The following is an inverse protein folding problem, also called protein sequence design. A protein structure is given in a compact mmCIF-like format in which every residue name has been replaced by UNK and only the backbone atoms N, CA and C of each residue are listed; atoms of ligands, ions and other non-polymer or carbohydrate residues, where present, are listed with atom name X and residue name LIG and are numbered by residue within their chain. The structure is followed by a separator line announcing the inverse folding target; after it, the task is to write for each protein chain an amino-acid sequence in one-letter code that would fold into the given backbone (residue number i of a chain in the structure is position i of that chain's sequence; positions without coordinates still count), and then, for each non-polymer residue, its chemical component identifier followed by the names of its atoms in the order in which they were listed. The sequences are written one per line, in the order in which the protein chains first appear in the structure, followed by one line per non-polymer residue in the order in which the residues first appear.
data_IF_003195167700
#
_entry.id   IF_003195167700
#
_cell.length_a   1.000
_cell.length_b   1.000
_cell.length_c   1.000
_cell.angle_alpha   90.00
_cell.angle_beta   90.00
_cell.angle_gamma   90.00
#
_symmetry.space_group_name_H-M   'P 1'
#
loop_
_entity.id
_entity.type
_entity.pdbx_description
1 polymer ?
#
# COMPACT_ATOMS: atom_id res chain seq x y z
N UNK A 1 7.88 -3.71 -28.93
CA UNK A 1 7.90 -3.55 -27.62
C UNK A 1 6.79 -4.15 -26.79
N UNK A 2 6.63 -4.73 -25.79
CA UNK A 2 5.25 -4.90 -25.23
C UNK A 2 4.85 -3.19 -24.32
N UNK A 3 3.24 -2.76 -23.98
CA UNK A 3 3.02 -1.55 -23.82
C UNK A 3 3.90 -1.06 -22.41
N UNK A 4 4.24 -0.22 -22.42
CA UNK A 4 4.88 0.60 -20.57
C UNK A 4 3.61 0.23 -19.87
N UNK A 5 3.81 -0.66 -19.18
CA UNK A 5 2.43 -0.75 -18.22
C UNK A 5 2.28 0.28 -17.22
N UNK A 6 3.84 1.12 -16.91
CA UNK A 6 3.41 2.22 -15.98
C UNK A 6 2.49 3.47 -16.49
N UNK A 7 2.99 3.55 -17.86
CA UNK A 7 2.15 4.31 -18.41
C UNK A 7 0.65 4.14 -18.54
N UNK A 8 -0.22 3.00 -18.77
CA UNK A 8 -1.63 3.04 -18.56
C UNK A 8 -1.85 3.15 -16.91
N UNK A 9 -1.14 3.19 -15.81
CA UNK A 9 -1.15 3.82 -14.64
C UNK A 9 -1.82 5.26 -14.44
N UNK A 10 -0.86 5.88 -14.93
CA UNK A 10 -0.76 7.50 -15.57
C UNK A 10 -2.36 7.73 -15.73
N UNK A 11 -2.73 7.33 -16.36
CA UNK A 11 -4.33 7.34 -17.08
C UNK A 11 -5.81 6.09 -16.84
N UNK A 12 -5.58 5.56 -16.21
CA UNK A 12 -6.61 5.14 -15.87
C UNK A 12 -7.86 5.60 -14.95
N UNK A 13 -8.84 5.55 -14.47
CA UNK A 13 -9.73 6.07 -13.63
C UNK A 13 -8.68 5.51 -12.51
N UNK A 14 -8.99 6.87 -11.51
CA UNK A 14 -8.51 6.32 -9.96
C UNK A 14 -9.84 5.54 -9.31
N UNK A 15 -10.52 5.36 -9.74
CA UNK A 15 -11.80 4.50 -8.78
C UNK A 15 -10.93 2.88 -9.20
N UNK A 16 -10.61 2.67 -10.69
CA UNK A 16 -10.36 1.62 -10.41
C UNK A 16 -9.25 1.35 -9.91
N UNK A 17 -8.20 1.74 -9.90
CA UNK A 17 -6.90 1.96 -9.26
C UNK A 17 -6.90 1.48 -7.87
N UNK A 18 -7.76 2.24 -7.06
CA UNK A 18 -8.25 2.09 -5.72
C UNK A 18 -9.19 0.81 -5.38
N UNK A 19 -9.82 0.45 -6.30
CA UNK A 19 -10.63 -0.82 -6.35
C UNK A 19 -9.54 -2.15 -6.25
N UNK A 20 -8.44 -1.63 -7.25
CA UNK A 20 -7.36 -2.83 -7.28
C UNK A 20 -6.66 -3.14 -6.37
N UNK A 21 -6.48 -2.35 -5.31
CA UNK A 21 -5.78 -2.23 -3.98
C UNK A 21 -6.71 -2.92 -3.08
N UNK A 22 -7.74 -2.30 -2.80
CA UNK A 22 -8.85 -2.66 -1.90
C UNK A 22 -8.58 -4.13 -2.00
N UNK A 23 -9.14 -5.14 -3.58
CA UNK A 23 -8.91 -5.93 -3.69
C UNK A 23 -7.66 -7.10 -3.05
N UNK A 24 -6.25 -6.58 -3.15
CA UNK A 24 -5.40 -6.83 -2.80
C UNK A 24 -5.03 -7.21 -1.23
N UNK A 25 -5.41 -5.70 -0.78
CA UNK A 25 -5.37 -5.90 0.69
C UNK A 25 -6.57 -7.07 1.53
N UNK A 26 -7.54 -7.50 0.63
CA UNK A 26 -8.43 -7.97 0.88
C UNK A 26 -8.30 -8.99 2.01
N UNK A 27 -7.64 -10.47 1.92
CA UNK A 27 -7.09 -10.67 2.89
C UNK A 27 -6.58 -10.67 4.25
N UNK A 28 -5.72 -9.64 4.00
CA UNK A 28 -4.92 -9.00 5.68
C UNK A 28 -6.19 -7.70 6.18
N UNK A 29 -7.15 -7.38 5.31
CA UNK A 29 -8.53 -6.99 6.02
C UNK A 29 -9.13 -7.47 7.22
N UNK A 30 -9.58 -8.80 6.76
CA UNK A 30 -10.20 -9.69 7.20
C UNK A 30 -9.50 -10.35 8.36
N UNK A 31 -8.17 -10.33 8.43
CA UNK A 31 -7.58 -10.35 9.74
C UNK A 31 -7.91 -9.52 11.32
N UNK A 32 -8.89 -8.03 10.56
CA UNK A 32 -9.09 -6.99 11.22
C UNK A 32 -10.64 -6.95 11.25
N UNK A 33 -11.13 -7.93 11.33
CA UNK A 33 -12.48 -8.15 11.21
C UNK A 33 -13.67 -7.10 9.83
N UNK A 34 -12.48 -6.44 9.20
CA UNK A 34 -13.39 -6.32 7.65
C UNK A 34 -13.39 -6.84 6.49
N UNK A 35 -14.01 -7.70 6.14
CA UNK A 35 -14.27 -8.50 5.04
C UNK A 35 -15.34 -7.48 4.19
N UNK A 36 -13.80 -7.49 3.20
CA UNK A 36 -14.01 -6.86 1.87
C UNK A 36 -14.38 -7.59 0.89
N UNK A 37 -15.75 -7.66 0.42
CA UNK A 37 -16.29 -7.95 -0.95
C UNK A 37 -15.95 -7.23 -2.15
N UNK A 38 -16.07 -7.92 -3.63
CA UNK A 38 -15.51 -7.34 -4.86
C UNK A 38 -16.17 -6.60 -5.06
N UNK A 39 -17.88 -5.82 -4.55
CA UNK A 39 -18.46 -5.03 -4.92
C UNK A 39 -18.28 -3.88 -4.38
N UNK A 40 -17.81 -4.22 -2.99
CA UNK A 40 -18.16 -3.37 -1.89
C UNK A 40 -16.23 -2.58 -2.13
N UNK A 41 -15.45 -3.20 -2.78
CA UNK A 41 -14.32 -2.59 -3.41
C UNK A 41 -14.33 -1.68 -4.11
N UNK A 42 -15.30 -2.38 -5.18
CA UNK A 42 -15.78 -0.98 -6.58
C UNK A 42 -16.46 -0.04 -5.80
N UNK A 43 -17.44 -0.32 -4.95
CA UNK A 43 -18.31 0.82 -4.33
C UNK A 43 -17.59 1.77 -3.54
N UNK A 44 -16.58 1.33 -2.40
CA UNK A 44 -16.23 2.30 -1.92
C UNK A 44 -15.09 2.90 -2.90
N UNK A 45 -14.35 2.73 -3.62
CA UNK A 45 -13.34 3.24 -4.96
C UNK A 45 -14.11 4.20 -5.61
N UNK A 46 -15.69 4.10 -6.10
CA UNK A 46 -15.96 4.82 -6.79
C UNK A 46 -16.41 5.80 -5.77
N UNK A 47 -17.02 5.70 -4.28
CA UNK A 47 -17.15 7.00 -3.51
C UNK A 47 -15.81 7.82 -3.21
N UNK A 48 -14.81 7.18 -2.61
CA UNK A 48 -13.65 7.53 -2.27
C UNK A 48 -13.09 8.82 -3.83
N UNK A 49 -13.40 8.33 -4.97
CA UNK A 49 -13.10 9.57 -6.51
C UNK A 49 -14.23 10.00 -6.82
N UNK A 50 -15.40 10.37 -6.46
CA UNK A 50 -16.45 10.85 -6.21
C UNK A 50 -15.95 11.80 -5.08
N UNK A 51 -15.60 11.19 -4.08
CA UNK A 51 -15.09 12.48 -2.90
C UNK A 51 -17.11 12.64 -2.24
N UNK A 52 -17.59 11.45 -1.96
CA UNK A 52 -19.17 11.04 -1.42
C UNK A 52 -18.59 9.91 -0.34
N UNK A 53 -19.60 10.32 0.92
CA UNK A 53 -19.47 9.05 1.92
C UNK A 53 -19.73 8.04 1.84
N UNK A 54 -18.94 7.37 2.31
CA UNK A 54 -19.64 5.50 2.18
C UNK A 54 -19.38 4.89 3.58
N UNK A 55 -21.02 4.22 3.98
CA UNK A 55 -20.98 3.69 5.52
C UNK A 55 -19.71 2.72 5.68
N UNK A 56 -18.95 2.31 5.10
CA UNK A 56 -17.91 1.12 5.39
C UNK A 56 -16.59 2.30 5.30
N UNK A 57 -16.70 3.10 5.09
CA UNK A 57 -15.34 3.99 5.39
C UNK A 57 -14.68 4.19 6.31
N UNK A 58 -15.51 4.39 7.48
CA UNK A 58 -14.62 4.88 9.19
C UNK A 58 -14.60 2.76 9.20
N UNK A 59 -15.37 1.70 9.56
CA UNK A 59 -14.97 0.60 9.70
C UNK A 59 -13.05 0.04 8.86
N UNK A 60 -13.42 0.26 7.65
CA UNK A 60 -12.31 0.22 6.56
C UNK A 60 -10.97 1.48 7.16
N UNK A 61 -10.81 2.24 7.28
CA UNK A 61 -9.96 2.87 7.96
C UNK A 61 -9.26 2.30 9.48
N UNK A 62 -9.90 2.18 10.37
CA UNK A 62 -9.88 0.99 11.43
C UNK A 62 -8.90 0.35 10.83
N UNK A 63 -9.46 -0.61 10.11
CA UNK A 63 -8.82 -2.03 9.59
C UNK A 63 -7.56 -1.72 9.03
N UNK A 64 -7.33 -0.45 8.36
CA UNK A 64 -5.99 -0.27 7.58
C UNK A 64 -4.95 0.68 8.45
N UNK A 65 -5.42 1.30 9.36
CA UNK A 65 -4.65 1.84 10.68
C UNK A 65 -4.03 0.71 11.78
N UNK A 66 -4.77 -0.40 11.76
CA UNK A 66 -3.77 -1.19 12.36
C UNK A 66 -3.27 -2.66 11.53
N UNK A 67 -3.14 -2.68 9.96
CA UNK A 67 -2.58 -3.30 9.25
C UNK A 67 -1.62 -2.61 9.13
N UNK A 68 -1.11 -1.04 8.90
CA UNK A 68 -0.32 -0.98 8.53
C UNK A 68 0.96 -0.68 9.99
N UNK A 69 0.13 -0.27 11.37
CA UNK A 69 0.65 -0.08 12.35
C UNK A 69 1.55 -1.58 12.68
N UNK A 70 0.80 -2.76 12.11
CA UNK A 70 1.04 -4.37 12.00
C UNK A 70 2.66 -4.18 11.52
N UNK A 71 1.97 -4.22 10.08
CA UNK A 71 3.39 -3.78 9.09
C UNK A 71 4.90 -3.29 9.29
N UNK A 72 4.29 -2.25 9.73
CA UNK A 72 5.48 -1.39 10.58
C UNK A 72 6.68 -2.04 11.48
N UNK A 73 5.70 -2.67 12.43
CA UNK A 73 6.10 -3.33 13.20
C UNK A 73 6.56 -4.41 13.11
N UNK A 74 6.75 -5.08 11.83
CA UNK A 74 7.07 -5.95 11.53
C UNK A 74 8.66 -5.58 10.89
N UNK A 75 8.46 -4.82 10.12
CA UNK A 75 10.00 -3.77 9.94
C UNK A 75 10.72 -3.33 10.95
N UNK A 76 10.45 -2.93 11.72
CA UNK A 76 11.29 -2.51 13.08
C UNK A 76 11.84 -3.83 14.17
N UNK A 77 11.38 -5.21 13.65
CA UNK A 77 12.23 -6.44 14.13
C UNK A 77 13.61 -6.46 14.08
N UNK A 78 13.93 -5.84 12.52
CA UNK A 78 14.89 -5.50 11.89
C UNK A 78 15.43 -4.18 11.95
N UNK A 79 15.18 -3.35 13.02
CA UNK A 79 15.29 -1.88 12.95
C UNK A 79 15.40 -1.21 11.81
N UNK A 80 14.24 -1.60 10.95
CA UNK A 80 13.99 -0.22 9.83
C UNK A 80 13.08 -0.08 9.88
N UNK A 81 13.50 1.72 9.24
CA UNK A 81 11.84 2.23 8.79
C UNK A 81 11.46 1.84 7.07
N UNK A 82 10.19 2.50 7.05
CA UNK A 82 10.03 1.87 5.95
C UNK A 82 10.75 2.21 4.47
N UNK A 83 11.10 3.57 4.57
CA UNK A 83 12.02 3.65 3.81
C UNK A 83 13.33 2.80 3.57
N UNK A 84 14.63 2.68 4.45
CA UNK A 84 15.18 2.03 4.75
C UNK A 84 14.87 0.64 4.37
N UNK A 85 13.74 -0.12 4.82
CA UNK A 85 13.29 -1.47 4.37
C UNK A 85 13.44 -1.78 2.73
N UNK A 86 12.81 -0.45 1.93
CA UNK A 86 12.91 -0.70 0.64
C UNK A 86 14.19 -0.67 -0.19
N UNK A 87 14.93 0.68 0.56
CA UNK A 87 16.50 0.09 0.09
C UNK A 87 17.52 -0.91 0.66
N UNK A 88 16.87 -1.69 1.58
CA UNK A 88 18.02 -2.80 1.78
C UNK A 88 17.58 -3.73 1.59
N UNK A 89 18.30 -4.77 0.58
CA UNK A 89 18.47 -6.05 0.12
C UNK A 89 18.21 -6.74 1.27
N UNK A 90 17.72 -8.25 0.45
CA UNK A 90 17.17 -9.08 1.61
C UNK A 90 18.48 -9.48 2.73
N UNK A 91 19.67 -10.29 1.80
CA UNK A 91 20.49 -10.28 1.77
C UNK A 91 21.31 -9.66 3.26
N UNK A 92 21.18 -8.42 3.43
CA UNK A 92 21.65 -7.44 4.74
C UNK A 92 20.52 -7.41 5.86
N UNK A 93 19.31 -8.38 5.54
CA UNK A 93 18.98 -8.89 6.83
C UNK A 93 19.08 -10.11 7.64
N UNK A 94 19.86 -9.59 8.99
CA UNK A 94 20.35 -11.00 10.09
C UNK A 94 19.20 -11.56 10.18
N UNK A 95 19.80 -13.06 10.69
CA UNK A 95 18.72 -13.70 11.20
C UNK A 95 18.59 -14.73 10.30
N UNK A 96 18.87 -14.97 9.34
CA UNK A 96 19.04 -16.85 8.56
C UNK A 96 20.26 -17.14 8.67
N UNK A 97 20.20 -18.52 8.39
CA UNK A 97 20.94 -19.69 8.38
C UNK A 97 20.96 -20.43 7.08
N UNK A 98 19.58 -20.85 7.32
CA UNK A 98 19.49 -21.72 6.20
C UNK A 98 18.63 -20.99 4.87
N UNK A 99 18.22 -21.10 3.43
CA UNK A 99 17.26 -20.90 2.55
C UNK A 99 15.79 -20.66 3.34
N UNK A 100 15.38 -21.67 3.99
CA UNK A 100 14.04 -21.42 3.87
C UNK A 100 13.94 -20.41 4.92
N UNK A 101 14.47 -20.10 6.13
CA UNK A 101 14.37 -18.66 6.90
C UNK A 101 14.77 -17.72 5.99
N UNK A 102 15.85 -17.65 4.66
CA UNK A 102 15.72 -16.31 4.01
C UNK A 102 14.78 -16.10 3.34
N UNK A 103 14.11 -17.34 2.47
CA UNK A 103 12.83 -17.40 2.09
C UNK A 103 11.57 -16.59 3.00
N UNK A 104 11.67 -16.89 3.96
CA UNK A 104 10.54 -16.79 5.28
C UNK A 104 10.63 -15.12 5.58
N UNK A 105 11.73 -14.87 5.65
CA UNK A 105 12.13 -13.08 5.81
C UNK A 105 11.85 -12.70 4.61
N UNK A 106 12.39 -13.04 3.61
CA UNK A 106 11.76 -12.09 2.55
C UNK A 106 10.43 -12.00 1.80
N UNK A 107 9.67 -12.80 2.39
CA UNK A 107 8.14 -13.07 2.32
C UNK A 107 7.61 -11.92 2.97
N UNK A 108 7.73 -11.85 4.70
CA UNK A 108 7.76 -10.96 5.51
C UNK A 108 7.83 -9.66 5.42
N UNK A 109 9.15 -9.64 4.87
CA UNK A 109 9.30 -7.77 4.40
C UNK A 109 8.54 -7.61 3.45
N UNK A 110 8.64 -8.02 2.14
CA UNK A 110 7.93 -7.75 0.73
C UNK A 110 6.21 -7.58 1.19
N UNK A 111 6.01 -8.29 1.95
CA UNK A 111 4.22 -8.22 2.65
C UNK A 111 4.56 -7.20 3.16
N UNK A 112 4.96 -6.82 4.42
CA UNK A 112 5.06 -6.01 4.57
C UNK A 112 5.22 -4.42 4.48
N UNK A 113 6.30 -4.25 3.31
CA UNK A 113 6.10 -3.02 2.93
C UNK A 113 5.20 -3.16 1.57
N UNK A 114 4.37 -3.80 0.88
CA UNK A 114 3.26 -3.43 0.23
C UNK A 114 1.75 -3.43 1.23
N UNK A 115 1.86 -3.97 2.56
CA UNK A 115 0.81 -3.21 3.19
C UNK A 115 0.65 -1.90 3.39
N UNK A 116 2.17 -2.11 3.98
CA UNK A 116 1.98 -0.07 4.68
C UNK A 116 1.96 0.57 3.15
N UNK A 117 2.66 0.69 2.09
CA UNK A 117 2.41 1.29 1.11
C UNK A 117 0.90 1.41 0.56
N UNK A 118 0.53 0.31 0.24
CA UNK A 118 -0.55 0.63 -0.09
C UNK A 118 -1.58 0.99 1.02
N UNK A 119 -1.46 0.49 2.05
CA UNK A 119 -2.18 1.25 3.49
C UNK A 119 -2.38 2.60 3.59
N UNK A 120 -1.61 2.77 3.51
CA UNK A 120 -0.98 4.55 3.47
C UNK A 120 -1.54 5.30 2.62
N UNK A 121 -1.63 5.02 0.87
CA UNK A 121 -2.05 5.62 0.18
C UNK A 121 -3.77 5.44 0.27
N UNK A 122 -4.43 4.53 1.07
CA UNK A 122 -5.62 3.99 0.82
C UNK A 122 -6.51 4.92 1.81
N UNK A 123 -5.27 5.29 3.14
CA UNK A 123 -5.94 6.11 4.58
C UNK A 123 -5.71 7.56 4.15
N UNK A 124 -4.91 8.08 3.22
CA UNK A 124 -4.68 9.36 2.46
C UNK A 124 -5.48 9.90 1.77
N UNK A 125 -6.53 8.73 1.09
CA UNK A 125 -7.09 8.98 0.11
C UNK A 125 -8.64 9.12 0.73
N UNK A 126 -8.69 8.50 2.00
CA UNK A 126 -10.21 8.20 3.04
C UNK A 126 -9.88 9.64 4.23
N UNK A 127 -9.13 10.10 3.34
CA UNK A 127 -9.17 11.90 4.64
C UNK A 127 -8.29 11.58 6.06
N UNK A 128 -7.14 10.36 6.39
CA UNK A 128 -6.53 9.98 7.29
C UNK A 128 -4.62 10.38 6.89
N UNK A 129 -4.75 10.99 7.08
CA UNK A 129 -2.89 11.42 7.19
C UNK A 129 -1.87 11.64 8.26
N UNK A 130 -2.21 10.22 9.07
CA UNK A 130 -1.53 9.96 9.85
C UNK A 130 0.10 9.48 9.52
N UNK A 131 -0.05 8.72 8.02
CA UNK A 131 1.01 8.12 7.25
C UNK A 131 1.24 9.20 5.97
N UNK A 132 1.08 10.21 6.24
CA UNK A 132 1.33 11.43 5.06
C UNK A 132 2.82 11.39 4.15
N UNK A 133 4.04 11.18 5.73
CA UNK A 133 4.97 11.09 5.31
C UNK A 133 5.40 9.99 4.24
N UNK A 134 4.93 8.59 4.27
CA UNK A 134 5.07 7.68 3.57
C UNK A 134 4.34 7.59 1.80
N UNK A 135 3.47 8.54 1.96
CA UNK A 135 2.69 8.72 0.96
C UNK A 135 3.91 9.78 0.31
N UNK A 136 4.23 10.99 0.71
CA UNK A 136 5.39 11.80 -0.20
C UNK A 136 5.84 11.12 -0.07
N UNK A 137 6.80 10.72 0.68
CA UNK A 137 7.91 9.44 0.24
C UNK A 137 8.04 8.83 -1.25
N UNK A 138 6.84 8.01 -1.17
CA UNK A 138 6.66 7.08 -2.35
C UNK A 138 6.33 8.23 -3.71
N UNK A 139 5.65 9.20 -3.27
CA UNK A 139 5.48 10.42 -4.40
C UNK A 139 6.56 10.84 -4.73
N UNK A 140 7.87 10.94 -4.16
CA UNK A 140 9.06 11.33 -4.46
C UNK A 140 9.56 10.41 -5.07
N UNK A 141 9.47 9.05 -5.57
CA UNK A 141 10.03 8.12 -5.85
C UNK A 141 9.27 8.07 -7.19
N UNK A 142 8.29 8.63 -7.78
CA UNK A 142 7.14 7.98 -9.01
C UNK A 142 8.52 8.68 -9.92
N UNK A 143 9.15 9.88 -9.72
CA UNK A 143 10.02 10.01 -11.03
C UNK A 143 11.52 9.45 -11.30
N UNK A 144 11.37 8.35 -10.38
CA UNK A 144 12.42 6.97 -10.83
C UNK A 144 12.40 6.39 -11.88
N UNK A 145 13.46 5.94 -12.68
CA UNK A 145 12.95 4.63 -13.72
C UNK A 145 12.49 3.52 -13.37
N UNK A 146 12.65 2.90 -12.43
CA UNK A 146 12.44 1.96 -11.38
C UNK A 146 10.79 1.73 -10.54
N UNK A 147 10.43 3.31 -10.86
CA UNK A 147 8.62 3.74 -9.81
C UNK A 147 8.14 2.53 -9.90
N UNK A 148 7.49 1.61 -8.66
CA UNK A 148 6.47 1.17 -9.23
C UNK A 148 4.58 1.48 -8.94
N UNK A 149 3.91 0.53 -9.26
CA UNK A 149 2.54 1.04 -9.09
C UNK A 149 2.40 1.76 -8.04
N UNK A 150 2.67 1.79 -6.86
CA UNK A 150 2.48 2.48 -5.26
C UNK A 150 3.00 4.12 -5.16
N UNK A 151 4.00 4.21 -6.38
CA UNK A 151 4.83 5.41 -6.34
C UNK A 151 4.27 6.21 -7.15
N UNK A 152 4.20 5.76 -8.01
CA UNK A 152 2.77 6.68 -9.54
C UNK A 152 1.32 6.71 -8.62
N UNK A 153 0.77 5.94 -8.35
CA UNK A 153 -0.41 6.40 -7.18
C UNK A 153 -0.41 7.21 -6.35
N UNK A 154 0.96 7.42 -5.60
CA UNK A 154 0.76 8.16 -4.18
C UNK A 154 1.51 9.55 -4.84
N UNK A 155 1.81 10.11 -5.88
CA UNK A 155 2.27 11.27 -6.61
C UNK A 155 0.71 11.58 -7.33
N UNK A 156 0.01 10.75 -8.08
CA UNK A 156 -1.30 10.86 -8.47
C UNK A 156 -2.38 11.94 -7.57
N UNK A 157 -2.34 10.99 -6.09
CA UNK A 157 -3.33 11.34 -5.36
C UNK A 157 -2.87 12.93 -4.37
N UNK A 158 -1.68 12.88 -4.60
CA UNK A 158 -1.13 14.25 -3.93
C UNK A 158 -1.41 15.50 -4.65
N UNK A 159 -1.44 14.99 -6.09
CA UNK A 159 -1.62 16.28 -7.13
C UNK A 159 -2.82 16.21 -7.82
N UNK A 160 -3.80 15.49 -7.61
CA UNK A 160 -5.28 15.67 -7.43
C UNK A 160 -6.01 16.28 -6.95
N UNK A 161 -5.77 17.53 -6.16
CA UNK A 161 -5.97 18.67 -5.95
C UNK A 161 -6.09 19.93 -6.17
#
# INVERSE_FOLDING_TARGET
MPPNRLAAFHTAPLSELLAVILRQLRRPLTAYGFDLTESMAAEIAASISSRQPHDQMPPLREALVHLVAESLAVLDQWGLTFPSALDTPIDAIPGWTTTAEFLALAEAKSNAELRIALGAILLYTLGDHRHAEIVQWLADRANDPAADFDSILARRILTSD
#
